data_IF_065645885620
#
_entry.id   IF_065645885620
#
_cell.length_a   1.000
_cell.length_b   1.000
_cell.length_c   1.000
_cell.angle_alpha   90.00
_cell.angle_beta   90.00
_cell.angle_gamma   90.00
#
_symmetry.space_group_name_H-M   'P 1'
#
loop_
_entity.id
_entity.type
_entity.pdbx_description
1 polymer ?
#
# COMPACT_ATOMS: atom_id res chain seq x y z
N UNK A 1 -4.62 39.82 56.97
CA UNK A 1 -3.55 39.89 56.61
C UNK A 1 -2.85 38.18 56.91
N UNK A 2 -2.50 37.55 55.72
CA UNK A 2 -1.94 37.10 54.94
C UNK A 2 -2.63 36.60 53.92
N UNK A 3 -3.10 36.34 52.71
CA UNK A 3 -2.28 36.78 51.59
C UNK A 3 -1.62 35.01 50.95
N UNK A 4 -2.87 34.53 49.85
CA UNK A 4 -2.33 33.37 49.13
C UNK A 4 -1.11 33.56 48.38
N UNK A 5 -0.55 31.94 48.36
CA UNK A 5 0.18 31.76 46.97
C UNK A 5 0.94 30.34 47.66
N UNK A 6 1.01 29.21 46.74
CA UNK A 6 2.00 28.70 46.05
C UNK A 6 1.92 26.90 46.30
N UNK A 7 1.32 26.11 46.03
CA UNK A 7 1.83 25.18 44.88
C UNK A 7 3.16 24.28 44.33
N UNK A 8 3.18 23.33 44.32
CA UNK A 8 3.59 22.37 44.22
C UNK A 8 4.00 21.38 45.29
N UNK A 9 3.90 20.21 44.65
CA UNK A 9 4.54 18.79 45.19
C UNK A 9 5.65 18.69 44.85
N UNK A 10 6.13 17.26 44.85
CA UNK A 10 6.00 16.22 44.40
C UNK A 10 6.60 14.81 44.95
N UNK A 11 6.62 13.57 45.30
CA UNK A 11 6.96 12.81 44.34
C UNK A 11 6.51 11.40 45.12
N UNK A 12 5.63 10.01 44.06
CA UNK A 12 6.46 8.78 43.18
C UNK A 12 7.26 7.77 44.33
N UNK A 13 7.22 6.40 44.24
CA UNK A 13 7.82 5.62 44.76
C UNK A 13 7.14 5.57 46.01
N UNK A 14 6.82 4.56 46.76
CA UNK A 14 7.76 3.11 46.37
C UNK A 14 7.14 1.40 46.81
N UNK A 15 7.33 0.19 46.39
CA UNK A 15 6.78 -0.63 45.88
C UNK A 15 6.48 -1.70 47.37
N UNK A 16 5.90 -3.13 47.22
CA UNK A 16 5.54 -4.15 47.86
C UNK A 16 6.62 -5.20 47.76
N UNK A 17 7.85 -4.33 47.70
CA UNK A 17 9.21 -5.82 47.96
C UNK A 17 10.13 -5.52 49.00
N UNK A 18 9.60 -5.68 50.13
CA UNK A 18 10.42 -5.91 50.92
C UNK A 18 10.46 -7.28 51.68
N UNK A 19 10.94 -8.57 51.42
CA UNK A 19 11.24 -9.46 51.96
C UNK A 19 12.77 -9.10 52.38
N UNK A 20 12.94 -9.92 53.55
CA UNK A 20 14.07 -9.90 54.37
C UNK A 20 15.31 -10.48 53.83
N UNK A 21 16.58 -10.32 53.62
CA UNK A 21 17.30 -11.25 52.89
C UNK A 21 17.98 -12.38 54.18
N UNK A 22 17.29 -13.05 54.13
CA UNK A 22 18.34 -14.19 55.29
C UNK A 22 19.89 -14.51 53.84
N UNK A 23 20.84 -14.26 54.83
CA UNK A 23 22.05 -14.18 54.13
C UNK A 23 22.56 -15.72 53.97
N UNK A 24 22.21 -16.60 53.03
CA UNK A 24 22.59 -18.30 52.97
C UNK A 24 24.31 -17.98 52.46
N UNK A 25 24.97 -18.44 53.33
CA UNK A 25 26.40 -18.81 52.94
C UNK A 25 26.83 -19.19 51.48
N UNK A 26 28.04 -19.24 51.26
CA UNK A 26 28.02 -19.35 49.25
C UNK A 26 28.03 -20.32 48.81
N UNK A 27 28.74 -21.21 50.09
CA UNK A 27 29.12 -22.88 49.71
C UNK A 27 27.83 -23.41 49.51
N UNK A 28 26.27 -22.96 49.65
CA UNK A 28 25.16 -24.03 49.20
C UNK A 28 24.72 -23.49 48.02
N UNK A 29 24.99 -22.67 47.06
CA UNK A 29 24.31 -22.48 45.96
C UNK A 29 24.40 -22.96 45.09
N UNK A 30 26.00 -23.64 44.35
CA UNK A 30 26.62 -24.12 43.66
C UNK A 30 25.47 -25.66 43.72
N UNK A 31 24.99 -26.26 44.55
CA UNK A 31 24.16 -27.65 44.94
C UNK A 31 23.12 -26.85 44.41
N UNK A 32 22.20 -26.20 44.59
CA UNK A 32 21.08 -25.62 44.23
C UNK A 32 20.66 -25.07 42.59
N UNK A 33 22.13 -24.78 41.98
CA UNK A 33 21.67 -24.55 40.51
C UNK A 33 22.30 -25.56 39.70
N UNK A 34 22.69 -26.90 39.88
CA UNK A 34 23.55 -27.77 39.12
C UNK A 34 21.75 -28.90 39.29
N UNK A 35 20.49 -28.64 40.29
CA UNK A 35 19.49 -29.63 40.14
C UNK A 35 18.22 -28.91 39.38
N UNK A 36 18.17 -27.84 38.90
CA UNK A 36 17.56 -26.47 38.03
C UNK A 36 17.79 -27.04 36.93
N UNK A 37 19.18 -27.46 36.25
CA UNK A 37 19.11 -27.92 34.88
C UNK A 37 18.81 -28.88 34.43
N UNK A 38 18.10 -29.92 34.55
CA UNK A 38 18.22 -31.53 34.32
C UNK A 38 16.68 -31.65 33.52
N UNK A 39 15.65 -30.73 33.77
CA UNK A 39 13.92 -31.50 33.85
C UNK A 39 13.31 -30.29 32.71
N UNK A 40 13.85 -30.09 31.77
CA UNK A 40 12.60 -28.94 30.77
C UNK A 40 12.99 -29.56 29.44
N UNK A 41 13.41 -31.07 29.26
CA UNK A 41 13.27 -31.53 27.47
C UNK A 41 11.62 -32.28 27.46
N UNK A 42 10.83 -32.64 28.28
CA UNK A 42 9.78 -33.09 27.87
C UNK A 42 8.54 -32.61 27.72
N UNK A 43 8.68 -31.23 28.12
CA UNK A 43 7.65 -30.81 27.91
C UNK A 43 7.36 -29.91 26.40
N UNK A 44 8.24 -30.20 25.31
CA UNK A 44 8.03 -29.65 24.03
C UNK A 44 7.86 -30.53 23.07
N UNK A 45 7.10 -31.75 23.32
CA UNK A 45 6.74 -32.51 22.68
C UNK A 45 4.98 -33.05 22.31
N UNK A 46 4.51 -32.14 22.77
CA UNK A 46 3.12 -31.95 22.96
C UNK A 46 1.88 -30.50 23.25
N UNK A 47 2.66 -29.97 21.88
CA UNK A 47 1.73 -28.56 21.89
C UNK A 47 1.08 -28.93 20.77
N UNK A 48 -0.08 -29.35 20.61
CA UNK A 48 -1.18 -29.36 19.52
C UNK A 48 -0.82 -28.17 18.59
N UNK A 49 -0.88 -27.88 17.50
CA UNK A 49 -1.07 -27.27 16.33
C UNK A 49 -1.91 -25.75 17.05
N UNK A 50 -1.20 -24.96 17.52
CA UNK A 50 -1.60 -23.83 18.41
C UNK A 50 -1.17 -22.90 17.37
N UNK A 51 -2.35 -21.74 16.79
CA UNK A 51 -2.03 -20.81 15.74
C UNK A 51 -0.68 -19.74 16.05
N UNK A 52 0.24 -19.58 15.50
CA UNK A 52 1.21 -18.49 15.44
C UNK A 52 0.17 -17.27 15.53
N UNK A 53 0.65 -16.62 17.21
CA UNK A 53 -0.11 -15.37 17.06
C UNK A 53 0.49 -13.86 16.02
N UNK A 54 -1.16 -14.25 14.95
CA UNK A 54 -0.33 -13.32 13.88
C UNK A 54 0.00 -11.47 14.47
N UNK A 55 0.67 -10.81 13.50
CA UNK A 55 1.38 -9.67 13.59
C UNK A 55 -0.26 -8.85 13.98
N UNK A 56 -0.63 -8.27 14.93
CA UNK A 56 -1.08 -7.62 15.37
C UNK A 56 -0.93 -6.40 15.17
N UNK A 57 -0.03 -5.50 14.98
CA UNK A 57 0.37 -4.12 15.01
C UNK A 57 0.93 -3.80 13.39
N UNK A 58 1.02 -2.33 13.09
CA UNK A 58 1.53 -1.59 11.80
C UNK A 58 0.67 -2.34 10.32
N UNK A 59 -0.25 -3.32 10.80
CA UNK A 59 -0.97 -3.64 9.38
C UNK A 59 -0.95 -2.78 8.46
N UNK A 60 -1.39 -1.43 8.60
CA UNK A 60 -1.60 -0.50 7.98
C UNK A 60 -0.65 -0.33 6.87
N UNK A 61 0.52 0.27 7.71
CA UNK A 61 1.62 0.43 6.98
C UNK A 61 2.32 -0.25 6.11
N UNK A 62 2.69 -1.63 6.58
CA UNK A 62 2.66 -2.97 5.37
C UNK A 62 1.78 -2.64 4.18
N UNK A 63 0.21 -2.98 4.62
CA UNK A 63 -0.79 -2.94 2.72
C UNK A 63 0.03 -1.55 2.44
N UNK A 64 0.12 -0.32 3.10
CA UNK A 64 0.42 1.12 2.37
C UNK A 64 1.52 0.92 1.54
N UNK A 65 2.45 0.31 1.91
CA UNK A 65 4.18 0.08 1.37
C UNK A 65 3.78 -0.87 -0.22
N UNK A 66 2.95 -1.71 0.21
CA UNK A 66 2.60 -3.02 -1.13
C UNK A 66 1.36 -1.77 -2.03
N UNK A 67 0.65 -1.47 -1.96
CA UNK A 67 -0.53 -0.69 -2.61
C UNK A 67 0.35 1.20 -3.29
N UNK A 68 1.30 1.26 -2.73
CA UNK A 68 1.87 2.65 -3.39
C UNK A 68 2.52 1.99 -4.54
N UNK A 69 3.28 1.33 -4.68
CA UNK A 69 4.07 0.90 -6.32
C UNK A 69 2.99 0.28 -7.00
N UNK A 70 2.13 -0.93 -6.65
CA UNK A 70 0.77 -1.08 -7.54
C UNK A 70 0.25 -0.22 -7.88
N UNK A 71 -0.23 0.56 -7.58
CA UNK A 71 -1.44 1.99 -8.27
C UNK A 71 -0.23 2.85 -8.66
N UNK A 72 1.18 3.32 -8.91
CA UNK A 72 1.63 3.82 -9.24
C UNK A 72 2.17 2.94 -10.82
N UNK A 73 1.76 1.65 -10.77
CA UNK A 73 2.46 0.81 -12.13
C UNK A 73 1.22 0.76 -12.57
N UNK A 74 -0.18 0.48 -12.08
CA UNK A 74 -1.14 0.77 -12.75
C UNK A 74 -1.47 1.89 -13.13
N UNK A 75 -1.17 3.18 -12.88
CA UNK A 75 -1.89 4.26 -13.43
C UNK A 75 -0.83 4.60 -14.93
N UNK A 76 0.21 3.74 -14.83
CA UNK A 76 1.00 3.98 -15.84
C UNK A 76 1.02 3.60 -17.10
N UNK A 77 0.50 2.21 -16.59
CA UNK A 77 0.12 1.46 -17.73
C UNK A 77 -1.30 1.62 -18.10
N UNK A 78 -2.39 2.38 -17.30
CA UNK A 78 -3.63 2.91 -17.92
C UNK A 78 -3.34 3.95 -18.59
N UNK A 79 -2.80 4.78 -18.21
CA UNK A 79 -2.31 6.08 -19.03
C UNK A 79 -1.29 5.56 -21.02
N UNK A 80 -0.28 4.36 -20.74
CA UNK A 80 0.44 3.93 -21.75
C UNK A 80 -0.98 3.32 -22.38
N UNK A 81 -1.66 2.50 -22.20
CA UNK A 81 -2.71 1.86 -23.10
C UNK A 81 -3.83 3.00 -23.26
N UNK A 82 -4.26 4.24 -22.85
CA UNK A 82 -4.64 5.63 -23.60
C UNK A 82 -4.18 5.71 -24.55
N UNK A 83 -2.76 6.23 -24.21
CA UNK A 83 -2.53 6.78 -25.34
C UNK A 83 -2.28 6.18 -26.74
N UNK A 84 -1.82 4.92 -26.63
CA UNK A 84 -1.51 3.86 -27.51
C UNK A 84 -2.98 3.77 -28.29
N UNK A 85 -3.60 3.00 -27.29
CA UNK A 85 -4.93 2.66 -27.68
C UNK A 85 -6.44 3.75 -28.26
N UNK A 86 -6.21 5.17 -27.93
CA UNK A 86 -7.24 5.82 -28.12
C UNK A 86 -5.70 7.08 -28.98
N UNK A 87 -5.46 7.73 -28.58
CA UNK A 87 -4.66 8.80 -28.81
C UNK A 87 -3.81 8.54 -30.67
N UNK A 88 -3.04 7.60 -30.24
CA UNK A 88 -2.19 7.40 -31.71
C UNK A 88 -3.39 7.33 -32.58
N UNK A 89 -4.07 5.95 -32.83
CA UNK A 89 -4.73 5.36 -33.68
C UNK A 89 -5.72 6.65 -34.67
N UNK A 90 -6.13 7.92 -33.34
CA UNK A 90 -6.54 8.88 -33.94
C UNK A 90 -5.96 9.34 -35.01
N UNK A 91 -4.59 10.06 -34.09
CA UNK A 91 -3.96 11.22 -35.16
C UNK A 91 -3.33 10.27 -36.47
N UNK A 92 -3.29 8.97 -36.31
CA UNK A 92 -2.59 8.51 -37.31
C UNK A 92 -4.20 7.93 -38.58
N UNK A 93 -5.32 8.12 -38.23
CA UNK A 93 -6.25 8.09 -38.93
C UNK A 93 -6.67 9.12 -39.77
N UNK A 94 -6.31 10.21 -39.06
CA UNK A 94 -5.90 11.80 -39.67
C UNK A 94 -4.90 11.96 -40.82
N UNK A 95 -3.81 11.29 -40.50
CA UNK A 95 -2.44 11.28 -41.33
C UNK A 95 -3.15 10.18 -42.51
N UNK A 96 -3.65 9.47 -42.45
CA UNK A 96 -3.91 7.82 -43.22
C UNK A 96 -4.83 8.98 -44.72
N UNK A 97 -6.09 9.74 -43.92
CA UNK A 97 -6.94 10.23 -44.39
C UNK A 97 -6.54 11.19 -45.84
N UNK A 98 -5.88 12.33 -44.96
CA UNK A 98 -5.15 13.16 -45.96
C UNK A 98 -4.06 12.75 -46.78
N UNK A 99 -3.14 11.84 -46.25
CA UNK A 99 -2.44 11.13 -47.59
C UNK A 99 -3.28 10.93 -48.67
N UNK A 100 -4.47 10.03 -48.85
CA UNK A 100 -4.37 9.33 -49.97
C UNK A 100 -6.07 10.10 -50.28
N UNK A 101 -6.17 11.28 -49.87
CA UNK A 101 -7.49 12.39 -50.35
C UNK A 101 -7.60 13.30 -51.25
N UNK A 102 -7.91 12.80 -52.30
CA UNK A 102 -8.53 13.92 -53.50
C UNK A 102 -9.58 14.35 -53.44
N UNK A 103 -9.51 15.86 -52.79
CA UNK A 103 -10.99 16.97 -52.78
C UNK A 103 -11.49 16.84 -54.23
N UNK A 104 -11.26 16.45 -54.79
CA UNK A 104 -11.76 16.91 -56.29
C UNK A 104 -12.97 15.72 -56.65
N UNK A 105 -12.19 14.19 -56.79
CA UNK A 105 -12.71 13.01 -56.72
C UNK A 105 -14.40 13.10 -55.34
N UNK A 106 -13.63 13.47 -54.19
CA UNK A 106 -15.34 13.14 -53.49
C UNK A 106 -15.90 14.23 -53.57
N UNK A 107 -15.54 15.48 -54.09
CA UNK A 107 -16.82 16.41 -54.11
C UNK A 107 -17.79 15.83 -55.61
N UNK A 108 -16.77 15.37 -56.58
CA UNK A 108 -17.67 15.34 -57.78
C UNK A 108 -18.66 13.83 -57.31
N UNK A 109 -17.98 13.26 -56.14
CA UNK A 109 -18.96 11.86 -55.28
C UNK A 109 -20.06 12.60 -54.72
N UNK A 110 -19.62 13.66 -54.06
CA UNK A 110 -20.86 14.20 -53.55
C UNK A 110 -21.94 14.94 -54.05
N UNK A 111 -21.61 15.56 -55.07
CA UNK A 111 -21.76 16.34 -56.37
C UNK A 111 -23.26 15.80 -56.78
N UNK A 112 -22.58 14.29 -57.53
CA UNK A 112 -23.62 13.22 -58.06
C UNK A 112 -24.60 12.83 -57.38
N UNK A 113 -24.39 13.01 -56.08
CA UNK A 113 -25.09 12.73 -55.10
C UNK A 113 -26.26 13.24 -54.56
N UNK A 114 -25.66 14.40 -55.12
CA UNK A 114 -27.22 16.10 -55.24
C UNK A 114 -26.94 16.13 -53.76
N UNK A 115 -26.03 16.28 -52.98
CA UNK A 115 -25.89 16.60 -51.71
C UNK A 115 -25.57 18.53 -51.68
N UNK A 116 -25.19 18.89 -52.71
CA UNK A 116 -25.14 20.26 -53.31
C UNK A 116 -25.97 21.05 -53.53
N UNK A 117 -26.70 22.19 -52.78
CA UNK A 117 -27.78 23.41 -53.36
C UNK A 117 -27.04 24.14 -54.51
N UNK A 118 -25.70 24.55 -54.22
CA UNK A 118 -24.97 25.59 -55.50
C UNK A 118 -24.22 24.59 -56.76
N UNK A 119 -24.53 23.50 -56.73
CA UNK A 119 -24.08 22.82 -57.37
C UNK A 119 -24.41 21.63 -58.17
N UNK A 120 -25.07 21.35 -59.04
CA UNK A 120 -26.01 20.42 -59.60
C UNK A 120 -25.71 19.44 -59.77
N UNK A 121 -26.04 17.96 -59.99
CA UNK A 121 -25.05 16.97 -60.50
C UNK A 121 -25.50 17.05 -62.05
N UNK A 122 -24.10 15.97 -62.98
CA UNK A 122 -24.06 16.59 -64.21
C UNK A 122 -24.81 15.73 -65.42
N UNK A 123 -25.65 15.10 -64.60
CA UNK A 123 -26.12 13.93 -64.91
C UNK A 123 -28.32 14.37 -65.38
N UNK A 124 -28.75 15.94 -64.85
CA UNK A 124 -30.05 15.71 -65.13
C UNK A 124 -29.80 17.20 -66.00
#
# INVERSE_FOLDING_TARGET
>A
MDVSRVLDGPLYSDCPFARPVVFLPKDQRLRAALTYFGEGREFFLYSTMSLAKPAMRGLLGKRLRFHLPIAFALSLVAAAAFKYGVTEPRKQAYADFYKQYDATKEFNNMREAGIFESVRPTGK
#
